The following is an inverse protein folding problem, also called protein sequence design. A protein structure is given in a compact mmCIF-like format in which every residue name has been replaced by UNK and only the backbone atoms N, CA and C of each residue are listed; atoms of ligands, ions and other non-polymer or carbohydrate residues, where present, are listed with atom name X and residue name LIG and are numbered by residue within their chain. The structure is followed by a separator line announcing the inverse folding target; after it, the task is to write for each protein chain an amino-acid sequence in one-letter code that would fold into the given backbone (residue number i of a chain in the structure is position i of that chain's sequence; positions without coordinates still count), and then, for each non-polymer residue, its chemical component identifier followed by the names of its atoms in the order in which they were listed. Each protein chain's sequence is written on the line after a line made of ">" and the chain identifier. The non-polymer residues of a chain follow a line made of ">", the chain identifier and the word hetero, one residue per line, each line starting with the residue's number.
data_IF_000282226052
#
_entry.id   IF_000282226052
#
_cell.length_a   1.000
_cell.length_b   1.000
_cell.length_c   1.000
_cell.angle_alpha   90.00
_cell.angle_beta   90.00
_cell.angle_gamma   90.00
#
_symmetry.space_group_name_H-M   'P 1'
#
loop_
_entity.id
_entity.type
_entity.pdbx_description
1 polymer ?
#
# COMPACT_ATOMS: atom_id res chain seq x y z
N UNK A 1 -17.31 -10.27 10.60
CA UNK A 1 -16.12 -8.89 11.47
C UNK A 1 -16.90 -7.74 10.44
N UNK A 2 -17.26 -6.82 11.22
CA UNK A 2 -18.14 -5.76 10.40
C UNK A 2 -17.16 -4.78 9.98
N UNK A 3 -16.65 -3.91 8.91
CA UNK A 3 -16.21 -2.82 8.45
C UNK A 3 -17.00 -1.26 9.41
N UNK A 4 -16.34 -0.35 9.72
CA UNK A 4 -16.91 0.76 10.63
C UNK A 4 -17.95 0.73 9.88
N UNK A 5 -18.43 1.40 9.13
CA UNK A 5 -19.93 1.53 8.47
C UNK A 5 -20.89 0.37 8.55
N UNK A 6 -20.53 -1.22 8.84
CA UNK A 6 -21.56 -1.92 8.98
C UNK A 6 -21.51 -2.32 10.56
N UNK A 7 -20.54 -1.73 11.60
CA UNK A 7 -20.38 -1.35 12.78
C UNK A 7 -21.66 -0.77 13.33
N UNK A 8 -21.56 0.39 12.94
CA UNK A 8 -22.92 1.60 12.86
C UNK A 8 -24.25 1.08 12.62
N UNK A 9 -24.14 0.45 11.89
CA UNK A 9 -25.35 0.41 11.19
C UNK A 9 -26.11 -1.62 12.17
N UNK A 10 -25.16 -2.28 12.63
CA UNK A 10 -25.13 -3.38 13.66
C UNK A 10 -26.16 -2.61 14.88
N UNK A 11 -25.60 -1.60 15.32
CA UNK A 11 -25.91 -0.40 16.87
C UNK A 11 -27.45 -0.58 16.78
N UNK A 12 -27.97 0.30 15.27
CA UNK A 12 -29.19 0.16 14.82
C UNK A 12 -30.39 -0.77 15.04
N UNK A 13 -30.12 -1.96 14.90
CA UNK A 13 -30.15 -3.46 14.73
C UNK A 13 -30.49 -3.93 16.43
N UNK A 14 -29.30 -3.52 17.19
CA UNK A 14 -29.09 -4.20 18.50
C UNK A 14 -29.98 -3.54 19.23
N UNK A 15 -30.58 -3.78 20.24
CA UNK A 15 -31.11 -3.34 22.02
C UNK A 15 -30.58 -3.02 22.53
N UNK A 16 -29.12 -3.04 22.40
CA UNK A 16 -28.36 -3.20 23.80
C UNK A 16 -28.13 -1.29 24.13
N UNK A 17 -27.87 -0.71 25.27
CA UNK A 17 -27.41 0.12 25.53
C UNK A 17 -26.15 0.32 26.23
N UNK A 18 -25.40 -0.53 26.14
CA UNK A 18 -24.09 -0.77 26.48
C UNK A 18 -23.20 -1.21 25.50
N UNK A 19 -22.92 -0.80 24.49
CA UNK A 19 -22.37 -0.97 22.79
C UNK A 19 -21.85 0.22 22.32
N UNK A 20 -21.10 0.51 21.78
CA UNK A 20 -20.61 1.49 20.72
C UNK A 20 -19.63 1.08 19.75
N UNK A 21 -20.13 2.13 18.77
CA UNK A 21 -19.14 1.43 17.57
C UNK A 21 -18.07 2.58 17.09
N UNK A 22 -16.87 2.80 16.80
CA UNK A 22 -15.83 3.38 16.00
C UNK A 22 -16.62 3.87 14.15
N UNK A 23 -16.67 4.65 14.36
CA UNK A 23 -16.98 5.30 12.50
C UNK A 23 -16.43 6.88 12.51
N UNK A 24 -16.49 7.20 11.29
CA UNK A 24 -16.29 8.49 11.07
C UNK A 24 -16.92 9.83 11.32
N UNK A 25 -16.81 10.98 11.45
CA UNK A 25 -17.56 11.92 11.73
C UNK A 25 -19.16 12.48 10.77
N UNK A 26 -18.80 11.86 10.02
CA UNK A 26 -20.54 11.55 8.69
C UNK A 26 -21.39 11.11 9.49
N UNK A 27 -21.47 10.66 10.53
CA UNK A 27 -22.71 9.97 10.71
C UNK A 27 -22.88 11.02 12.32
N UNK A 28 -22.05 11.49 12.72
CA UNK A 28 -22.35 12.55 13.83
C UNK A 28 -23.80 13.32 13.71
N UNK A 29 -23.95 13.69 12.31
CA UNK A 29 -25.31 14.63 12.02
C UNK A 29 -26.38 13.32 11.76
N UNK A 30 -26.32 11.89 12.73
CA UNK A 30 -27.59 11.58 12.56
C UNK A 30 -27.89 11.33 13.83
N UNK A 31 -29.34 11.77 14.47
CA UNK A 31 -29.94 12.27 15.58
C UNK A 31 -29.99 10.61 16.32
N UNK A 32 -29.96 9.71 15.79
CA UNK A 32 -29.98 8.13 16.15
C UNK A 32 -29.00 7.99 17.05
N UNK A 33 -27.66 8.41 16.86
CA UNK A 33 -26.84 8.27 17.37
C UNK A 33 -26.43 9.45 18.77
N UNK A 34 -25.38 9.26 19.57
CA UNK A 34 -24.79 10.19 20.66
C UNK A 34 -23.10 9.80 20.42
N UNK A 35 -22.45 10.70 20.10
CA UNK A 35 -21.18 10.82 19.82
C UNK A 35 -20.41 10.65 21.29
N UNK A 36 -19.67 9.74 22.01
CA UNK A 36 -19.00 9.64 22.95
C UNK A 36 -17.96 9.99 22.66
N UNK A 37 -16.88 9.90 21.75
CA UNK A 37 -15.99 10.38 22.30
C UNK A 37 -15.41 10.95 20.86
N UNK A 38 -14.79 11.59 20.35
CA UNK A 38 -14.35 12.76 19.06
C UNK A 38 -12.60 12.46 18.68
N UNK A 39 -11.78 12.25 17.66
CA UNK A 39 -10.42 12.04 17.32
C UNK A 39 -9.93 11.03 18.46
N UNK A 40 -10.55 9.52 18.14
CA UNK A 40 -9.91 8.16 19.20
C UNK A 40 -8.86 7.85 18.41
N UNK A 41 -8.26 8.56 17.61
CA UNK A 41 -7.09 7.82 16.59
C UNK A 41 -5.80 7.95 17.56
N UNK A 42 -4.96 6.75 17.72
CA UNK A 42 -3.81 7.28 18.40
C UNK A 42 -2.74 7.92 17.91
N UNK A 43 -2.90 8.29 16.31
CA UNK A 43 -1.83 9.07 16.02
C UNK A 43 -2.32 9.99 15.01
N UNK A 44 -2.09 11.55 15.32
CA UNK A 44 -3.34 12.60 13.99
C UNK A 44 -3.10 11.92 12.32
N UNK A 45 -1.45 11.68 12.64
CA UNK A 45 -0.97 11.29 11.14
C UNK A 45 -1.45 9.92 10.52
N UNK A 46 -2.51 9.16 10.28
CA UNK A 46 -3.26 8.22 10.50
C UNK A 46 -3.59 8.06 8.81
N UNK A 47 -2.86 7.68 7.65
CA UNK A 47 -2.89 7.79 6.39
C UNK A 47 -3.56 6.59 5.65
N UNK A 48 -4.76 5.95 5.44
CA UNK A 48 -4.51 5.06 4.18
C UNK A 48 -4.88 5.21 2.84
N UNK A 49 -3.92 4.67 2.37
CA UNK A 49 -3.92 4.68 0.88
C UNK A 49 -5.15 4.08 0.00
N UNK A 50 -5.42 4.76 -0.76
CA UNK A 50 -6.40 3.70 -2.02
C UNK A 50 -5.81 4.26 -3.15
N UNK A 51 -6.05 3.09 -4.20
CA UNK A 51 -6.23 2.89 -5.49
C UNK A 51 -6.93 3.37 -6.41
N UNK A 52 -6.95 4.74 -7.02
CA UNK A 52 -7.62 4.79 -8.41
C UNK A 52 -7.74 4.38 -9.67
N UNK A 53 -8.09 2.92 -10.00
CA UNK A 53 -7.69 2.19 -11.24
C UNK A 53 -9.05 2.61 -12.04
N UNK A 54 -8.25 2.54 -13.29
CA UNK A 54 -9.15 2.70 -14.60
C UNK A 54 -8.62 1.89 -15.77
N UNK A 55 -9.73 1.67 -16.74
CA UNK A 55 -9.00 0.99 -17.78
C UNK A 55 -8.35 1.69 -18.83
N UNK A 56 -7.83 2.79 -18.76
CA UNK A 56 -6.71 3.69 -19.25
C UNK A 56 -6.46 4.80 -18.22
N UNK A 57 -4.71 4.32 -18.41
CA UNK A 57 -3.54 5.24 -17.59
C UNK A 57 -4.33 6.79 -17.40
N UNK A 58 -4.06 7.61 -16.11
CA UNK A 58 -4.43 9.14 -15.58
C UNK A 58 -2.85 9.42 -16.36
N UNK A 59 -3.06 10.66 -17.08
CA UNK A 59 -2.05 11.23 -16.88
C UNK A 59 -1.07 11.63 -15.62
N UNK A 60 -0.05 11.82 -15.68
CA UNK A 60 0.51 11.73 -14.10
C UNK A 60 1.83 12.81 -14.18
N UNK A 61 1.56 13.32 -12.71
CA UNK A 61 2.30 14.80 -12.52
C UNK A 61 3.83 14.15 -12.92
N UNK A 62 4.75 14.65 -13.46
CA UNK A 62 6.00 14.20 -13.38
C UNK A 62 6.66 14.54 -11.58
N UNK A 63 6.46 15.41 -11.40
CA UNK A 63 7.06 15.52 -9.74
C UNK A 63 6.90 14.36 -8.95
N UNK A 64 5.46 13.53 -9.35
CA UNK A 64 5.40 12.09 -7.92
C UNK A 64 5.38 11.15 -8.57
N UNK A 65 5.82 10.75 -9.58
CA UNK A 65 5.98 9.47 -10.24
C UNK A 65 6.11 8.19 -9.37
N UNK A 66 5.29 7.65 -8.65
CA UNK A 66 5.73 6.34 -8.00
C UNK A 66 5.26 5.12 -9.41
N UNK A 67 6.40 4.20 -8.81
CA UNK A 67 6.46 2.69 -9.46
C UNK A 67 6.12 1.92 -8.65
N UNK A 68 5.09 1.07 -8.89
CA UNK A 68 4.69 -0.55 -8.11
C UNK A 68 5.33 -1.29 -9.14
N UNK A 69 6.44 -2.25 -8.45
CA UNK A 69 7.02 -3.60 -8.87
C UNK A 69 6.50 -5.21 -7.74
N UNK A 70 6.92 -5.73 -8.90
CA UNK A 70 7.09 -7.29 -8.21
C UNK A 70 8.83 -7.31 -7.90
N UNK A 71 8.68 -8.25 -6.88
CA UNK A 71 10.19 -8.61 -7.18
C UNK A 71 10.26 -10.02 -6.16
N UNK A 72 11.08 -10.85 -6.89
CA UNK A 72 10.92 -12.54 -5.96
C UNK A 72 12.50 -12.73 -6.06
N UNK A 73 12.85 -12.70 -4.77
CA UNK A 73 14.05 -13.06 -4.45
C UNK A 73 14.68 -14.44 -4.64
N UNK A 74 16.06 -14.49 -4.77
CA UNK A 74 16.40 -16.07 -5.01
C UNK A 74 16.07 -16.95 -3.51
N UNK A 75 16.01 -18.03 -3.56
CA UNK A 75 15.90 -18.30 -1.98
C UNK A 75 17.17 -19.25 -1.48
N UNK A 76 18.37 -18.07 -1.15
CA UNK A 76 19.34 -17.65 -0.94
C UNK A 76 19.24 -16.80 0.56
N UNK A 77 20.06 -17.03 1.46
CA UNK A 77 20.92 -16.03 2.50
C UNK A 77 21.22 -14.79 1.90
N UNK A 78 20.85 -13.76 2.05
CA UNK A 78 20.95 -12.25 1.31
C UNK A 78 20.47 -12.13 0.49
N UNK A 79 19.66 -12.68 -0.47
CA UNK A 79 19.25 -12.42 -1.76
C UNK A 79 18.27 -11.07 -1.78
N UNK A 80 17.39 -10.71 -0.63
CA UNK A 80 16.82 -9.46 -0.72
C UNK A 80 17.68 -8.50 -0.43
N UNK A 81 18.60 -8.51 0.19
CA UNK A 81 19.52 -7.60 0.67
C UNK A 81 20.58 -7.06 -0.56
N UNK A 82 21.08 -8.24 -1.67
CA UNK A 82 21.34 -7.84 -2.80
C UNK A 82 20.90 -7.01 -3.71
N UNK A 83 19.21 -7.53 -3.69
CA UNK A 83 18.27 -6.84 -4.49
C UNK A 83 17.76 -5.37 -4.20
N UNK A 84 17.35 -5.63 -2.70
CA UNK A 84 17.58 -3.74 -2.45
C UNK A 84 18.68 -2.93 -2.63
N UNK A 85 20.10 -3.05 -2.91
CA UNK A 85 21.38 -2.45 -2.88
C UNK A 85 20.97 -1.86 -4.19
N UNK A 86 20.54 -2.52 -5.17
CA UNK A 86 20.33 -2.24 -6.35
C UNK A 86 19.59 -0.89 -6.81
N UNK A 87 18.69 -0.95 -5.74
CA UNK A 87 17.82 1.08 -5.48
C UNK A 87 18.66 1.74 -4.52
N UNK A 88 19.39 1.23 -3.60
CA UNK A 88 20.25 2.43 -3.16
C UNK A 88 21.41 2.87 -3.96
N UNK A 89 21.94 2.04 -4.86
CA UNK A 89 23.04 2.23 -5.74
C UNK A 89 22.86 3.41 -6.74
N UNK A 90 21.19 3.16 -7.26
CA UNK A 90 20.48 4.04 -8.05
C UNK A 90 19.81 5.11 -7.35
N UNK A 91 19.71 5.20 -6.24
CA UNK A 91 19.22 6.36 -5.11
C UNK A 91 17.33 6.26 -5.61
N UNK A 92 16.93 5.19 -5.68
CA UNK A 92 15.73 4.87 -5.86
C UNK A 92 15.07 5.07 -4.25
N UNK A 93 14.37 5.96 -3.90
CA UNK A 93 13.47 5.71 -2.49
C UNK A 93 12.75 4.68 -2.40
N UNK A 94 12.68 3.69 -1.39
CA UNK A 94 11.55 2.94 -1.49
C UNK A 94 10.29 3.40 -0.62
N UNK A 95 9.13 3.64 -0.75
CA UNK A 95 7.96 3.85 -0.15
C UNK A 95 7.08 2.92 0.52
N UNK A 96 7.36 1.80 -0.21
CA UNK A 96 6.69 0.52 0.19
C UNK A 96 7.93 -1.01 0.66
N UNK A 97 7.58 -2.05 1.05
CA UNK A 97 8.18 -3.14 1.08
C UNK A 97 7.17 -3.84 1.53
N UNK A 98 6.54 -4.71 1.00
CA UNK A 98 5.09 -5.76 1.55
C UNK A 98 5.67 -7.50 1.15
N UNK A 99 6.18 -8.21 2.10
CA UNK A 99 6.11 -9.65 1.47
C UNK A 99 4.96 -10.02 1.52
N UNK A 100 4.65 -11.18 0.50
CA UNK A 100 3.92 -12.30 0.40
C UNK A 100 4.01 -13.53 0.22
N UNK A 101 3.67 -14.84 0.99
CA UNK A 101 4.30 -16.02 0.61
C UNK A 101 3.34 -16.25 -0.84
N UNK A 102 4.08 -17.17 -1.92
CA UNK A 102 3.87 -17.78 -2.92
C UNK A 102 3.06 -19.06 -2.78
N UNK A 103 1.84 -18.86 -3.21
CA UNK A 103 1.13 -20.06 -3.22
C UNK A 103 1.69 -21.41 -3.83
N UNK A 104 1.94 -22.25 -3.08
CA UNK A 104 2.43 -23.79 -3.99
C UNK A 104 3.99 -23.98 -3.96
N UNK A 105 4.54 -22.79 -3.04
CA UNK A 105 6.01 -22.34 -3.15
C UNK A 105 6.72 -22.34 -1.53
N UNK A 106 6.55 -23.34 -1.10
CA UNK A 106 6.99 -23.27 0.53
C UNK A 106 8.41 -22.18 0.78
N UNK A 107 8.15 -21.71 1.72
CA UNK A 107 9.93 -20.17 1.88
C UNK A 107 10.21 -19.47 0.54
N UNK A 108 8.81 -19.34 -0.40
CA UNK A 108 9.44 -18.53 -1.36
C UNK A 108 8.18 -17.04 -0.93
N UNK A 109 8.41 -16.05 -1.34
CA UNK A 109 7.95 -14.71 -1.06
C UNK A 109 8.25 -13.87 -2.03
N UNK A 110 7.24 -13.28 -2.69
CA UNK A 110 7.43 -12.32 -3.63
C UNK A 110 6.90 -10.77 -2.67
N UNK A 111 7.77 -9.77 -2.98
CA UNK A 111 8.31 -8.61 -2.20
C UNK A 111 6.83 -7.65 -3.52
N UNK A 112 6.07 -7.44 -3.38
CA UNK A 112 5.92 -5.77 -3.56
C UNK A 112 6.11 -4.40 -3.33
N UNK A 113 6.97 -3.75 -4.12
CA UNK A 113 7.80 -2.85 -4.13
C UNK A 113 7.15 -1.57 -4.79
N UNK A 114 7.39 -0.52 -3.69
CA UNK A 114 6.53 0.74 -4.47
C UNK A 114 7.91 1.62 -4.29
N UNK A 115 8.39 2.26 -5.39
CA UNK A 115 9.41 3.41 -5.43
C UNK A 115 9.18 4.53 -5.99
N UNK A 116 10.10 5.39 -5.69
CA UNK A 116 10.17 6.73 -6.65
C UNK A 116 11.11 6.77 -7.52
N UNK A 117 10.55 7.43 -8.78
CA UNK A 117 11.46 7.63 -9.85
C UNK A 117 10.44 7.94 -11.27
N UNK A 118 11.61 9.23 -11.31
CA UNK A 118 10.75 10.02 -12.69
C UNK A 118 11.57 9.77 -14.21
N UNK A 119 12.63 9.33 -14.10
CA UNK A 119 13.62 8.84 -14.89
C UNK A 119 13.52 7.15 -15.79
N UNK A 120 12.87 6.81 -17.14
CA UNK A 120 12.31 5.79 -17.61
C UNK A 120 13.93 5.23 -18.16
N UNK A 121 15.29 5.44 -17.90
CA UNK A 121 16.60 5.20 -18.44
C UNK A 121 16.66 4.28 -17.01
N UNK A 122 16.36 5.14 -15.82
CA UNK A 122 16.26 4.30 -14.11
C UNK A 122 16.22 3.13 -14.43
N UNK A 123 14.72 2.83 -14.81
CA UNK A 123 13.97 2.13 -14.65
C UNK A 123 14.52 1.32 -15.45
N UNK A 124 15.30 1.11 -16.76
CA UNK A 124 15.48 0.23 -17.75
C UNK A 124 17.02 -0.71 -16.87
N UNK A 125 18.15 0.27 -16.32
CA UNK A 125 19.46 0.07 -15.12
C UNK A 125 18.64 -0.90 -14.30
N UNK A 126 17.69 -0.50 -13.81
CA UNK A 126 16.74 -1.06 -12.65
C UNK A 126 16.29 -2.73 -12.92
N UNK A 127 15.75 -2.88 -14.05
CA UNK A 127 15.37 -4.13 -14.18
C UNK A 127 16.47 -4.38 -14.70
N UNK A 128 17.60 -4.58 -15.90
CA UNK A 128 18.75 -5.29 -16.12
C UNK A 128 19.82 -5.21 -14.81
N UNK A 129 20.09 -4.57 -13.88
CA UNK A 129 21.04 -5.08 -12.44
C UNK A 129 20.14 -5.95 -11.71
N UNK A 130 18.82 -5.82 -11.11
CA UNK A 130 17.96 -6.66 -11.04
C UNK A 130 17.81 -8.30 -11.50
N UNK A 131 17.82 -8.00 -12.67
CA UNK A 131 17.86 -9.46 -13.39
C UNK A 131 19.18 -10.47 -13.28
N UNK A 132 20.12 -10.05 -12.84
CA UNK A 132 21.40 -10.84 -12.21
C UNK A 132 21.29 -11.31 -11.08
N UNK A 133 20.25 -10.57 -10.23
CA UNK A 133 20.33 -10.98 -8.34
C UNK A 133 18.99 -11.36 -7.83
N UNK A 134 17.69 -11.16 -8.78
CA UNK A 134 16.45 -11.53 -8.81
C UNK A 134 16.06 -12.68 -9.48
N UNK A 135 14.75 -13.79 -8.82
CA UNK A 135 14.45 -14.63 -10.06
C UNK A 135 13.71 -13.84 -10.87
N UNK A 136 12.57 -12.87 -10.39
CA UNK A 136 11.86 -11.89 -11.02
C UNK A 136 11.73 -10.65 -10.66
N UNK A 137 11.75 -9.69 -11.32
CA UNK A 137 11.58 -8.34 -10.90
C UNK A 137 10.35 -7.77 -12.05
N UNK A 138 9.24 -7.03 -12.33
CA UNK A 138 8.42 -6.82 -12.66
C UNK A 138 7.72 -5.44 -12.15
N UNK A 139 8.03 -4.69 -12.90
CA UNK A 139 7.01 -3.40 -13.12
C UNK A 139 5.62 -3.48 -13.20
N UNK A 140 4.65 -3.20 -12.24
CA UNK A 140 3.39 -3.43 -12.44
C UNK A 140 2.70 -2.22 -13.27
N UNK A 141 3.14 -0.96 -12.61
CA UNK A 141 2.70 0.46 -13.26
C UNK A 141 3.22 1.47 -12.71
N UNK A 142 2.58 2.84 -13.10
CA UNK A 142 3.16 3.70 -12.69
C UNK A 142 1.81 4.74 -11.86
N UNK A 143 1.91 5.22 -11.28
CA UNK A 143 0.87 6.10 -10.61
C UNK A 143 1.25 7.43 -10.22
N UNK A 144 0.55 8.73 -9.85
CA UNK A 144 0.70 9.88 -9.09
C UNK A 144 -0.13 9.63 -7.65
N UNK A 145 0.38 10.67 -6.51
CA UNK A 145 -0.21 10.60 -5.73
C UNK A 145 -0.87 11.56 -5.24
N UNK A 146 -2.35 11.85 -5.09
CA UNK A 146 -3.28 12.95 -4.45
C UNK A 146 -3.60 12.87 -3.32
N UNK A 147 -2.82 13.66 -2.20
CA UNK A 147 -3.39 14.02 -0.65
C UNK A 147 -4.92 15.05 -1.14
N UNK A 148 -6.24 13.89 -0.25
CA UNK A 148 -7.16 15.05 -0.23
C UNK A 148 -7.01 15.10 1.31
#
# INVERSE_FOLDING_TARGET
>A
MFDTAGSVISLLETKSIDIGAIAGDHFANDERFTIIEKNISNHEENYTRFFLTGKKPLEISEEKNIRSAILVAADEPGSLLKALTVFDVLKLNLIKLESRPILGSPWEYKFYVDYQNTDKKIDQLLMDNLSQVAKEFKILGEYGSINL
#
